data_IF_243876952028
#
_entry.id   IF_243876952028
#
_cell.length_a   1.000
_cell.length_b   1.000
_cell.length_c   1.000
_cell.angle_alpha   90.00
_cell.angle_beta   90.00
_cell.angle_gamma   90.00
#
_symmetry.space_group_name_H-M   'P 1'
#
loop_
_entity.id
_entity.type
_entity.pdbx_description
1 polymer ?
#
# COMPACT_ATOMS: atom_id res chain seq x y z
N UNK A 1 -0.07 2.30 -37.26
CA UNK A 1 -1.51 2.73 -37.60
C UNK A 1 -2.14 2.56 -35.85
N UNK A 2 -2.94 3.79 -36.14
CA UNK A 2 -3.12 3.82 -34.54
C UNK A 2 -4.31 3.50 -34.06
N UNK A 3 -4.79 1.98 -33.62
CA UNK A 3 -6.32 2.08 -33.62
C UNK A 3 -6.64 2.91 -32.60
N UNK A 4 -7.92 3.69 -32.89
CA UNK A 4 -9.12 4.86 -32.07
C UNK A 4 -9.69 3.51 -31.58
N UNK A 5 -9.51 3.56 -30.46
CA UNK A 5 -10.26 2.74 -28.94
C UNK A 5 -11.71 3.47 -29.24
N UNK A 6 -12.96 2.51 -29.12
CA UNK A 6 -14.27 3.16 -29.13
C UNK A 6 -14.68 2.72 -27.97
N UNK A 7 -15.41 4.32 -27.20
CA UNK A 7 -15.64 4.16 -26.09
C UNK A 7 -17.65 3.54 -26.67
N UNK A 8 -17.45 2.37 -25.96
CA UNK A 8 -18.95 1.65 -25.95
C UNK A 8 -19.89 2.03 -24.51
N UNK A 9 -19.43 2.18 -23.62
CA UNK A 9 -20.58 2.92 -22.46
C UNK A 9 -19.92 3.82 -21.56
N UNK A 10 -20.43 4.31 -20.71
CA UNK A 10 -19.76 5.47 -19.95
C UNK A 10 -20.49 6.41 -19.22
N UNK A 11 -19.92 6.32 -17.87
CA UNK A 11 -21.06 6.86 -16.66
C UNK A 11 -19.99 7.76 -15.75
N UNK A 12 -20.58 9.04 -15.92
CA UNK A 12 -20.20 10.21 -14.96
C UNK A 12 -20.74 10.29 -13.92
N UNK A 13 -19.69 10.19 -12.74
CA UNK A 13 -20.38 10.25 -11.53
C UNK A 13 -20.17 11.28 -10.74
N UNK A 14 -20.81 12.46 -9.58
CA UNK A 14 -20.44 13.76 -8.75
C UNK A 14 -20.51 13.17 -7.50
N UNK A 15 -19.73 13.66 -6.51
CA UNK A 15 -20.35 13.80 -5.29
C UNK A 15 -19.39 15.34 -4.87
N UNK A 16 -20.62 15.82 -3.86
CA UNK A 16 -20.30 17.27 -3.19
C UNK A 16 -20.58 17.10 -1.70
N UNK A 17 -20.01 17.27 -0.93
CA UNK A 17 -20.09 17.65 0.51
C UNK A 17 -19.05 18.79 0.76
N UNK A 18 -20.25 19.19 1.78
CA UNK A 18 -19.05 20.67 1.98
C UNK A 18 -17.69 21.48 1.04
N UNK A 19 -16.73 21.50 1.32
CA UNK A 19 -15.60 22.10 0.29
C UNK A 19 -15.37 20.61 -0.38
N UNK A 20 -15.96 19.43 -0.40
CA UNK A 20 -15.33 18.68 -1.48
C UNK A 20 -16.68 18.83 -2.84
N UNK A 21 -16.12 19.07 -4.00
CA UNK A 21 -16.60 18.84 -5.00
C UNK A 21 -15.79 17.67 -5.85
N UNK A 22 -16.08 16.23 -6.23
CA UNK A 22 -15.10 15.52 -6.98
C UNK A 22 -16.19 15.12 -8.38
N UNK A 23 -15.46 14.40 -9.09
CA UNK A 23 -15.76 13.91 -10.40
C UNK A 23 -15.49 12.57 -10.99
N UNK A 24 -15.51 11.38 -10.81
CA UNK A 24 -15.60 10.13 -11.46
C UNK A 24 -16.63 9.58 -12.53
N UNK A 25 -15.39 9.48 -13.90
CA UNK A 25 -15.74 8.79 -15.23
C UNK A 25 -15.75 7.74 -15.31
N UNK A 26 -16.31 6.69 -15.70
CA UNK A 26 -16.12 5.11 -15.79
C UNK A 26 -16.58 4.97 -17.62
N UNK A 27 -15.45 4.50 -17.89
CA UNK A 27 -15.67 4.30 -19.24
C UNK A 27 -15.37 2.87 -19.94
N UNK A 28 -16.06 2.14 -20.77
CA UNK A 28 -15.98 0.62 -21.24
C UNK A 28 -15.01 0.60 -22.64
N UNK A 29 -14.11 0.60 -23.04
CA UNK A 29 -13.88 1.01 -24.08
C UNK A 29 -13.26 -0.83 -25.12
N UNK A 30 -13.59 -0.60 -26.30
CA UNK A 30 -13.19 -1.50 -27.19
C UNK A 30 -11.28 -1.29 -27.48
N UNK A 31 -10.50 -2.36 -27.19
CA UNK A 31 -9.27 -2.74 -27.15
C UNK A 31 -9.17 -3.86 -27.82
N UNK A 32 -8.80 -3.49 -30.11
CA UNK A 32 -8.20 -4.61 -30.66
C UNK A 32 -8.44 -6.35 -29.70
N UNK A 33 -8.32 -6.92 -28.74
CA UNK A 33 -8.13 -8.12 -28.99
C UNK A 33 -9.36 -8.26 -27.58
N UNK A 34 -9.94 -7.25 -26.97
CA UNK A 34 -11.31 -7.18 -25.89
C UNK A 34 -11.57 -6.06 -25.71
N UNK A 35 -11.74 -5.52 -24.57
CA UNK A 35 -12.48 -4.73 -23.43
C UNK A 35 -11.81 -4.32 -22.19
N UNK A 36 -11.48 -2.84 -22.46
CA UNK A 36 -11.09 -2.45 -20.73
C UNK A 36 -11.81 -1.29 -20.32
N UNK A 37 -11.72 -1.38 -18.73
CA UNK A 37 -12.84 -0.30 -18.03
C UNK A 37 -11.03 0.69 -17.65
N UNK A 38 -11.24 1.79 -18.12
CA UNK A 38 -10.82 3.17 -18.09
C UNK A 38 -11.96 4.13 -17.08
N UNK A 39 -10.98 4.67 -16.03
CA UNK A 39 -11.62 5.21 -14.93
C UNK A 39 -10.52 6.86 -14.88
N UNK A 40 -11.58 7.89 -14.81
CA UNK A 40 -10.57 9.15 -14.80
C UNK A 40 -11.49 10.16 -13.28
N UNK A 41 -10.96 10.11 -12.33
CA UNK A 41 -11.44 11.32 -11.38
C UNK A 41 -10.68 11.78 -10.55
N UNK A 42 -11.35 12.96 -9.84
CA UNK A 42 -10.65 13.96 -9.04
C UNK A 42 -11.52 15.73 -8.87
N UNK A 43 -10.92 16.25 -8.39
CA UNK A 43 -11.87 17.30 -7.92
C UNK A 43 -12.23 17.91 -10.04
N UNK A 44 -13.51 17.71 -9.44
CA UNK A 44 -14.21 18.84 -10.63
C UNK A 44 -13.72 20.48 -11.11
N UNK A 45 -13.43 20.63 -11.98
CA UNK A 45 -12.57 21.34 -13.01
C UNK A 45 -11.29 21.43 -12.41
N UNK A 46 -10.41 20.34 -12.00
CA UNK A 46 -8.71 20.13 -11.76
C UNK A 46 -8.52 19.04 -12.83
N UNK A 47 -7.54 18.57 -12.98
CA UNK A 47 -6.83 17.47 -14.05
C UNK A 47 -7.14 16.51 -12.88
N UNK A 48 -7.70 15.54 -13.76
CA UNK A 48 -8.52 14.32 -13.40
C UNK A 48 -7.27 13.13 -13.46
N UNK A 49 -7.45 12.32 -12.64
CA UNK A 49 -6.19 11.30 -12.02
C UNK A 49 -6.88 10.17 -13.20
N UNK A 50 -5.95 9.44 -14.35
CA UNK A 50 -6.65 7.98 -14.94
C UNK A 50 -5.75 6.87 -14.52
N UNK A 51 -7.03 5.89 -14.65
CA UNK A 51 -6.64 4.42 -14.33
C UNK A 51 -7.41 3.58 -14.68
N UNK A 52 -6.93 2.77 -15.20
CA UNK A 52 -7.42 1.30 -15.80
C UNK A 52 -7.71 0.38 -14.61
N UNK A 53 -9.11 0.00 -14.71
CA UNK A 53 -9.16 -1.09 -14.04
C UNK A 53 -9.26 -2.61 -14.39
N UNK A 54 -8.73 -3.02 -15.64
CA UNK A 54 -8.23 -4.48 -16.10
C UNK A 54 -6.88 -4.19 -16.48
N UNK A 55 -5.91 -4.86 -16.31
CA UNK A 55 -4.88 -4.82 -16.67
C UNK A 55 -4.54 -5.49 -17.90
N UNK A 56 -5.43 -6.01 -18.66
CA UNK A 56 -5.19 -6.61 -19.87
C UNK A 56 -6.48 -6.30 -20.37
N UNK A 57 -6.72 -6.08 -21.98
CA UNK A 57 -7.94 -6.51 -22.17
C UNK A 57 -8.65 -7.65 -22.13
N UNK A 58 -10.32 -8.01 -21.40
CA UNK A 58 -10.80 -8.96 -21.29
C UNK A 58 -12.17 -8.93 -21.78
N UNK A 59 -12.92 -9.86 -22.01
CA UNK A 59 -14.05 -10.34 -22.27
C UNK A 59 -14.63 -9.44 -22.15
N UNK A 60 -16.05 -8.60 -23.12
CA UNK A 60 -17.36 -7.95 -22.84
C UNK A 60 -17.87 -8.15 -21.52
N UNK A 61 -18.22 -9.08 -21.06
CA UNK A 61 -18.91 -9.86 -20.21
C UNK A 61 -18.00 -9.73 -18.90
N UNK A 62 -16.87 -10.05 -18.88
CA UNK A 62 -16.17 -9.61 -17.79
C UNK A 62 -15.57 -8.12 -17.32
N UNK A 63 -15.05 -7.20 -18.80
CA UNK A 63 -15.68 -5.97 -18.81
C UNK A 63 -17.17 -5.23 -18.20
N UNK A 64 -18.36 -5.82 -17.93
CA UNK A 64 -19.02 -5.12 -18.04
C UNK A 64 -19.53 -5.46 -16.63
N UNK A 65 -19.14 -6.55 -15.97
CA UNK A 65 -19.04 -6.71 -14.91
C UNK A 65 -18.28 -6.25 -13.63
N UNK A 66 -16.84 -5.35 -13.96
CA UNK A 66 -15.76 -5.14 -13.92
C UNK A 66 -16.76 -3.52 -13.54
N UNK A 67 -16.78 -2.93 -14.73
CA UNK A 67 -17.57 -1.47 -14.90
C UNK A 67 -18.70 -1.31 -14.14
N UNK A 68 -19.84 -2.27 -13.80
CA UNK A 68 -20.91 -2.35 -12.88
C UNK A 68 -20.84 -2.68 -11.47
N UNK A 69 -19.26 -3.01 -10.85
CA UNK A 69 -18.97 -3.02 -9.43
C UNK A 69 -18.26 -1.82 -9.49
N UNK A 70 -17.60 -1.12 -10.24
CA UNK A 70 -17.00 0.02 -9.78
C UNK A 70 -18.39 1.01 -9.78
N UNK A 71 -19.12 1.42 -10.34
CA UNK A 71 -19.97 2.19 -10.67
C UNK A 71 -21.25 2.16 -9.28
N UNK A 72 -21.37 0.42 -8.54
CA UNK A 72 -22.20 0.16 -7.40
C UNK A 72 -21.15 0.99 -6.24
N UNK A 73 -20.05 0.68 -6.32
CA UNK A 73 -19.19 1.31 -5.45
C UNK A 73 -18.98 2.62 -5.10
N UNK A 74 -19.11 3.19 -6.32
CA UNK A 74 -19.16 4.74 -6.28
C UNK A 74 -20.45 5.04 -5.92
N UNK A 75 -21.92 4.69 -6.17
CA UNK A 75 -23.03 5.29 -5.70
C UNK A 75 -23.05 5.06 -4.45
N UNK A 76 -22.62 3.62 -4.10
CA UNK A 76 -22.64 3.37 -2.63
C UNK A 76 -21.80 4.35 -1.46
N UNK A 77 -20.77 4.87 -1.95
CA UNK A 77 -19.89 6.06 -1.49
C UNK A 77 -20.50 7.22 -1.67
N UNK A 78 -21.68 7.74 -1.96
CA UNK A 78 -22.82 8.76 -1.88
C UNK A 78 -22.35 9.58 -3.58
N UNK A 79 -21.75 9.08 -4.21
CA UNK A 79 -21.63 9.61 -5.54
C UNK A 79 -23.33 9.53 -6.35
N UNK A 80 -23.71 10.42 -7.59
CA UNK A 80 -24.81 10.07 -8.09
C UNK A 80 -24.15 10.50 -9.14
N UNK A 81 -25.61 10.16 -10.04
CA UNK A 81 -25.39 10.43 -11.50
C UNK A 81 -26.23 11.66 -11.77
N UNK A 82 -25.59 12.19 -12.57
CA UNK A 82 -26.27 14.08 -12.54
C UNK A 82 -25.27 14.85 -12.22
N UNK A 83 -25.28 16.25 -12.98
CA UNK A 83 -24.32 17.29 -12.56
C UNK A 83 -24.16 18.13 -11.54
N UNK A 84 -25.41 18.02 -10.81
CA UNK A 84 -25.94 18.57 -9.25
C UNK A 84 -26.17 17.20 -8.17
N UNK A 85 -24.60 17.20 -7.78
CA UNK A 85 -24.89 16.10 -6.88
C UNK A 85 -25.83 16.86 -5.53
N UNK A 86 -26.67 15.80 -4.99
CA UNK A 86 -27.50 16.26 -3.54
C UNK A 86 -27.11 17.02 -3.09
N UNK A 87 -28.02 17.95 -2.66
CA UNK A 87 -27.58 19.29 -1.80
C UNK A 87 -27.99 18.63 -0.40
N UNK A 88 -27.47 18.40 0.13
CA UNK A 88 -26.90 17.76 1.72
C UNK A 88 -28.72 17.74 2.23
N UNK A 89 -28.24 16.20 3.01
CA UNK A 89 -29.34 15.67 4.02
C UNK A 89 -28.25 15.67 4.59
N UNK A 90 -28.32 16.73 5.72
CA UNK A 90 -27.83 16.80 6.70
C UNK A 90 -28.18 15.89 7.94
N UNK A 91 -26.92 14.75 8.07
CA UNK A 91 -26.95 13.92 9.39
C UNK A 91 -26.13 14.73 10.81
N UNK A 92 -27.05 14.70 11.25
CA UNK A 92 -26.53 14.99 13.13
C UNK A 92 -25.05 14.84 13.33
N UNK A 93 -23.97 15.81 13.81
CA UNK A 93 -22.83 15.83 14.44
C UNK A 93 -23.22 15.35 15.64
N UNK A 94 -22.80 14.48 16.14
CA UNK A 94 -22.84 14.03 17.37
C UNK A 94 -20.78 14.97 17.93
N UNK A 95 -20.91 15.94 18.55
CA UNK A 95 -19.77 16.00 18.59
C UNK A 95 -19.54 15.37 19.89
N UNK A 96 -18.91 14.13 20.72
CA UNK A 96 -18.17 14.16 22.32
C UNK A 96 -16.62 13.80 21.89
N UNK A 97 -15.79 14.64 22.39
CA UNK A 97 -14.65 15.07 23.35
C UNK A 97 -13.73 14.25 23.89
N UNK A 98 -12.48 14.08 24.11
CA UNK A 98 -12.03 13.12 24.58
C UNK A 98 -12.25 12.94 25.91
N UNK A 99 -12.32 11.47 26.74
CA UNK A 99 -12.18 11.48 27.75
C UNK A 99 -11.09 10.41 28.20
N UNK A 100 -10.27 10.22 28.87
CA UNK A 100 -9.10 9.52 28.95
C UNK A 100 -9.73 8.72 29.83
N UNK A 101 -9.71 7.22 29.97
CA UNK A 101 -9.64 5.92 30.65
C UNK A 101 -8.26 4.93 30.53
N UNK A 102 -8.04 5.15 31.42
CA UNK A 102 -7.31 3.97 32.42
C UNK A 102 -7.08 2.64 31.61
N UNK A 103 -6.49 2.02 31.15
CA UNK A 103 -6.05 0.34 30.11
C UNK A 103 -5.78 -0.37 31.90
N UNK A 104 -6.46 -0.57 32.69
CA UNK A 104 -5.91 -1.63 33.49
C UNK A 104 -6.91 -2.32 33.96
N UNK A 105 -7.75 -3.29 32.85
CA UNK A 105 -8.25 -4.78 33.37
C UNK A 105 -8.73 -5.47 32.69
N UNK A 106 -7.95 -6.67 32.73
CA UNK A 106 -8.33 -7.71 31.77
C UNK A 106 -9.76 -8.27 31.01
N UNK A 107 -9.68 -8.58 29.98
CA UNK A 107 -10.96 -9.09 29.49
C UNK A 107 -10.94 -10.16 29.10
N UNK A 108 -12.04 -10.84 30.24
CA UNK A 108 -12.63 -12.50 30.16
C UNK A 108 -13.32 -12.57 28.38
N UNK A 109 -13.50 -13.36 28.00
CA UNK A 109 -14.32 -13.39 26.87
C UNK A 109 -15.67 -12.93 26.63
N UNK A 110 -16.00 -12.17 25.72
CA UNK A 110 -17.64 -12.00 25.46
C UNK A 110 -17.81 -12.87 24.35
N UNK A 111 -19.04 -13.13 24.10
CA UNK A 111 -19.32 -13.72 22.93
C UNK A 111 -19.61 -12.58 21.60
N UNK A 112 -19.01 -13.11 20.47
CA UNK A 112 -19.05 -11.88 19.50
C UNK A 112 -20.42 -12.43 18.77
N UNK A 113 -21.41 -11.40 19.18
CA UNK A 113 -22.75 -11.28 18.40
C UNK A 113 -22.35 -10.36 16.96
N UNK A 114 -22.70 -10.92 15.79
CA UNK A 114 -22.91 -10.29 14.41
C UNK A 114 -21.55 -10.02 13.52
N UNK A 115 -21.66 -10.17 12.32
CA UNK A 115 -20.60 -10.01 11.48
C UNK A 115 -19.87 -8.74 11.25
N UNK A 116 -19.32 -7.86 11.60
CA UNK A 116 -19.17 -6.61 11.72
C UNK A 116 -18.87 -6.16 10.21
N UNK A 117 -19.52 -4.83 9.66
CA UNK A 117 -19.47 -4.08 8.54
C UNK A 117 -18.48 -3.89 8.17
N UNK A 118 -17.55 -3.78 6.70
CA UNK A 118 -17.00 -3.24 6.31
C UNK A 118 -16.56 -1.87 7.22
N UNK A 119 -14.71 -1.19 7.39
CA UNK A 119 -15.07 0.20 7.88
C UNK A 119 -15.23 0.01 9.47
N UNK A 120 -15.84 -0.67 10.05
CA UNK A 120 -15.54 -0.80 11.42
C UNK A 120 -14.06 -1.26 11.70
N UNK A 121 -13.87 -0.98 13.10
CA UNK A 121 -12.65 -1.76 13.89
C UNK A 121 -12.53 -2.88 13.99
N UNK A 122 -11.29 -3.78 13.62
CA UNK A 122 -11.48 -5.10 14.23
C UNK A 122 -11.16 -5.35 15.48
N UNK A 123 -10.36 -4.13 16.19
CA UNK A 123 -9.28 -4.20 17.42
C UNK A 123 -8.09 -4.68 17.37
N UNK A 124 -7.43 -5.11 15.95
CA UNK A 124 -6.31 -5.05 15.94
C UNK A 124 -5.48 -4.11 15.68
N UNK A 125 -4.03 -4.23 16.07
CA UNK A 125 -3.22 -2.92 16.04
C UNK A 125 -2.08 -3.73 15.59
N UNK A 126 -0.97 -3.34 14.74
CA UNK A 126 0.00 -3.26 13.81
C UNK A 126 1.02 -2.66 14.39
N UNK A 127 2.27 -3.78 14.34
CA UNK A 127 3.74 -3.47 14.74
C UNK A 127 4.22 -1.95 13.63
N UNK A 128 4.24 -1.08 13.87
CA UNK A 128 4.92 -0.19 12.49
C UNK A 128 6.21 0.04 12.66
N UNK A 129 7.39 -0.15 12.00
CA UNK A 129 8.72 -0.28 11.65
C UNK A 129 9.27 1.21 11.50
N UNK A 130 10.47 1.49 12.38
CA UNK A 130 11.45 2.73 11.36
C UNK A 130 12.61 2.52 10.92
N UNK A 131 12.86 3.45 10.12
CA UNK A 131 13.92 3.33 9.14
C UNK A 131 15.13 3.12 9.87
N UNK A 132 16.02 2.62 9.11
CA UNK A 132 17.41 2.79 9.29
C UNK A 132 18.23 2.78 7.91
N UNK A 133 19.24 3.87 8.53
CA UNK A 133 20.09 4.14 7.43
C UNK A 133 20.87 3.56 6.87
N UNK A 134 21.80 3.41 5.80
CA UNK A 134 22.61 2.25 4.72
C UNK A 134 23.97 2.02 5.53
N UNK A 135 24.21 3.25 6.48
CA UNK A 135 25.57 3.25 7.16
C UNK A 135 25.36 2.29 8.70
N UNK A 136 23.91 2.53 8.60
CA UNK A 136 23.40 1.36 10.27
C UNK A 136 23.43 -0.30 9.88
N UNK A 137 23.27 -0.61 8.64
CA UNK A 137 22.97 -2.09 8.27
C UNK A 137 24.06 -2.84 8.95
N UNK A 138 25.65 -2.98 9.00
CA UNK A 138 26.66 -3.48 9.45
C UNK A 138 26.39 -4.58 10.53
N UNK A 139 25.85 -3.84 11.78
CA UNK A 139 25.37 -4.39 12.85
C UNK A 139 24.06 -5.42 13.30
N UNK A 140 23.10 -5.26 12.08
CA UNK A 140 21.97 -5.90 11.32
C UNK A 140 22.72 -6.85 10.83
N UNK A 141 23.29 -6.80 9.50
CA UNK A 141 23.78 -8.00 9.08
C UNK A 141 24.22 -9.38 9.67
N UNK A 142 25.51 -8.62 10.47
CA UNK A 142 25.98 -9.12 10.99
C UNK A 142 25.53 -10.34 12.28
N UNK A 143 24.73 -9.65 12.84
CA UNK A 143 24.52 -9.89 14.39
C UNK A 143 23.46 -11.52 14.15
N UNK A 144 23.11 -12.28 14.99
CA UNK A 144 22.43 -13.21 14.53
C UNK A 144 21.12 -12.92 15.38
N UNK A 145 21.12 -12.13 16.17
CA UNK A 145 20.19 -11.79 17.08
C UNK A 145 19.32 -11.00 15.69
N UNK A 146 18.93 -10.69 15.14
CA UNK A 146 18.64 -10.11 14.10
C UNK A 146 18.30 -10.72 12.83
N UNK A 147 17.32 -11.25 13.06
CA UNK A 147 16.23 -11.72 11.68
C UNK A 147 16.16 -11.11 10.23
N UNK A 148 16.14 -11.21 9.41
CA UNK A 148 16.18 -10.64 7.87
C UNK A 148 15.19 -11.24 7.24
N UNK A 149 13.82 -10.54 6.97
CA UNK A 149 12.87 -10.71 5.41
C UNK A 149 12.97 -9.80 4.50
N UNK A 150 12.65 -9.91 3.37
CA UNK A 150 12.45 -9.22 1.74
C UNK A 150 10.62 -8.27 2.59
N UNK A 151 11.24 -6.90 2.21
CA UNK A 151 9.73 -6.30 2.21
C UNK A 151 9.43 -6.18 1.25
N UNK A 152 8.31 -6.50 1.39
CA UNK A 152 7.08 -6.87 0.30
C UNK A 152 6.27 -5.46 0.37
N UNK A 153 6.12 -5.20 -1.00
CA UNK A 153 5.62 -4.10 -1.48
C UNK A 153 4.17 -4.44 -2.03
N UNK A 154 3.66 -4.32 -1.16
CA UNK A 154 2.05 -4.33 -0.92
C UNK A 154 0.72 -3.37 -0.21
N UNK A 155 0.14 -4.23 0.83
CA UNK A 155 -0.89 -3.54 1.50
C UNK A 155 -0.91 -4.46 2.65
N UNK A 156 -0.32 -4.04 3.91
CA UNK A 156 -0.95 -4.50 5.11
C UNK A 156 -2.09 -5.37 5.51
N UNK A 157 -2.19 -6.69 5.65
CA UNK A 157 -3.39 -7.32 5.89
C UNK A 157 -3.21 -8.27 7.13
N UNK A 158 -3.99 -7.51 8.02
CA UNK A 158 -4.17 -9.12 8.87
C UNK A 158 -5.45 -9.61 8.83
N UNK A 159 -5.13 -10.73 9.67
CA UNK A 159 -6.43 -11.94 9.14
C UNK A 159 -6.61 -13.03 10.36
N UNK A 160 -8.04 -12.54 10.71
CA UNK A 160 -8.45 -13.10 11.98
C UNK A 160 -9.38 -14.51 11.36
N UNK A 161 -9.37 -15.38 11.89
CA UNK A 161 -9.96 -16.88 11.97
C UNK A 161 -10.72 -16.95 13.04
N UNK A 162 -12.12 -17.30 13.20
CA UNK A 162 -12.77 -17.46 14.84
C UNK A 162 -14.08 -18.38 14.44
N UNK A 163 -13.65 -19.55 14.63
CA UNK A 163 -14.70 -20.44 14.10
C UNK A 163 -14.32 -20.46 12.39
N UNK A 164 -16.28 -20.00 11.68
CA UNK A 164 -15.73 -20.61 10.74
C UNK A 164 -15.92 -18.65 9.66
N UNK A 165 -15.77 -17.61 10.36
CA UNK A 165 -15.88 -16.62 10.67
C UNK A 165 -14.33 -16.14 9.87
N UNK A 166 -13.90 -15.18 8.92
CA UNK A 166 -12.48 -15.15 8.51
C UNK A 166 -12.86 -13.66 8.00
N UNK A 167 -12.11 -12.97 8.47
CA UNK A 167 -11.87 -11.27 8.51
C UNK A 167 -10.72 -10.90 8.25
N UNK A 168 -10.51 -9.85 7.18
CA UNK A 168 -9.11 -9.32 7.21
C UNK A 168 -9.34 -7.66 7.80
N UNK A 169 -8.45 -7.09 8.02
CA UNK A 169 -8.15 -5.90 8.53
C UNK A 169 -6.51 -4.84 7.92
N UNK A 170 -6.99 -3.48 7.79
CA UNK A 170 -5.93 -3.12 7.06
C UNK A 170 -4.92 -2.54 8.41
N UNK A 171 -3.84 -1.65 7.46
CA UNK A 171 -3.03 -0.94 8.75
C UNK A 171 -3.66 -0.49 9.75
N UNK A 172 -4.79 -0.09 9.41
CA UNK A 172 -5.28 1.18 10.60
C UNK A 172 -5.98 0.34 11.51
N UNK A 173 -6.35 -1.13 11.55
CA UNK A 173 -7.03 -2.07 12.15
C UNK A 173 -8.76 -2.60 11.74
N UNK A 174 -9.02 -1.81 10.34
CA UNK A 174 -10.23 -1.24 9.81
C UNK A 174 -10.20 -2.42 9.27
N UNK A 175 -11.94 -3.10 9.65
CA UNK A 175 -12.14 -4.52 8.74
C UNK A 175 -12.05 -4.11 7.13
N UNK A 176 -11.55 -5.07 6.67
CA UNK A 176 -11.79 -5.10 4.61
C UNK A 176 -12.17 -6.01 4.17
N UNK A 177 -13.27 -6.75 3.07
CA UNK A 177 -13.48 -7.63 2.59
C UNK A 177 -12.11 -8.22 1.96
N UNK A 178 -11.81 -9.58 2.32
CA UNK A 178 -11.06 -10.50 1.57
C UNK A 178 -11.26 -11.34 0.49
N UNK A 179 -10.50 -11.51 -0.64
CA UNK A 179 -11.15 -12.00 -2.26
C UNK A 179 -11.42 -13.67 -1.68
N UNK A 180 -12.19 -14.38 -2.65
CA UNK A 180 -12.70 -15.28 -2.07
C UNK A 180 -12.16 -16.77 -1.97
N UNK A 181 -10.66 -16.72 -3.26
CA UNK A 181 -9.44 -17.26 -3.26
C UNK A 181 -9.05 -17.75 -1.96
N UNK A 182 -8.93 -16.24 -1.53
CA UNK A 182 -8.00 -16.40 0.20
C UNK A 182 -8.68 -16.60 1.70
N UNK A 183 -9.73 -16.19 1.10
CA UNK A 183 -11.14 -16.69 2.39
C UNK A 183 -11.02 -18.05 1.95
N UNK A 184 -11.35 -18.60 1.11
CA UNK A 184 -10.96 -20.69 0.68
C UNK A 184 -9.75 -21.27 1.50
N UNK A 185 -9.05 -20.55 0.89
CA UNK A 185 -7.16 -21.14 1.49
C UNK A 185 -7.51 -21.44 2.80
N UNK A 186 -8.11 -19.44 3.55
CA UNK A 186 -7.75 -19.71 4.79
C UNK A 186 -8.49 -20.59 5.87
N UNK A 187 -10.04 -20.36 5.22
CA UNK A 187 -11.02 -21.36 5.57
C UNK A 187 -10.12 -23.00 6.08
N UNK A 188 -9.36 -23.33 5.46
CA UNK A 188 -9.51 -24.65 5.34
C UNK A 188 -8.16 -25.11 6.31
N UNK A 189 -7.71 -23.87 7.18
CA UNK A 189 -6.47 -23.64 8.11
C UNK A 189 -7.28 -24.34 9.34
N UNK A 190 -6.65 -24.98 10.01
CA UNK A 190 -7.14 -25.33 11.43
C UNK A 190 -7.02 -24.51 12.77
N UNK A 191 -8.21 -24.74 13.36
CA UNK A 191 -7.66 -23.96 15.06
C UNK A 191 -8.58 -22.19 14.26
N UNK A 192 -8.22 -21.61 15.60
CA UNK A 192 -8.52 -20.13 15.15
C UNK A 192 -6.93 -19.47 15.47
N UNK A 193 -6.85 -18.48 14.57
CA UNK A 193 -6.10 -17.61 14.38
C UNK A 193 -5.86 -16.03 14.39
N UNK A 194 -5.30 -15.55 14.22
CA UNK A 194 -4.78 -13.65 13.82
C UNK A 194 -3.43 -13.99 13.35
N UNK A 195 -3.36 -13.91 12.16
CA UNK A 195 -1.76 -13.65 11.10
C UNK A 195 -1.73 -12.47 10.77
N UNK A 196 -0.54 -11.65 10.17
CA UNK A 196 -0.07 -10.58 10.24
C UNK A 196 0.71 -10.69 8.80
N UNK A 197 0.72 -10.19 7.88
CA UNK A 197 1.47 -10.06 6.89
C UNK A 197 0.91 -9.55 5.44
N UNK A 198 1.45 -9.13 4.70
CA UNK A 198 1.47 -8.16 3.38
C UNK A 198 0.41 -8.45 2.46
N UNK A 199 -0.38 -8.01 1.37
CA UNK A 199 -1.29 -8.93 0.31
C UNK A 199 -0.75 -7.98 -1.08
N UNK A 200 -0.41 -8.77 -2.02
CA UNK A 200 0.02 -8.46 -3.00
C UNK A 200 -0.85 -9.24 -3.70
N UNK A 201 -1.93 -8.42 -4.94
CA UNK A 201 -3.28 -8.84 -5.49
C UNK A 201 -3.83 -10.04 -4.88
N UNK A 202 -4.21 -10.88 -5.17
CA UNK A 202 -5.14 -11.78 -4.21
C UNK A 202 -4.03 -13.00 -3.24
N UNK A 203 -2.57 -12.82 -3.31
CA UNK A 203 -1.55 -13.28 -2.77
C UNK A 203 -1.35 -12.49 -1.46
N UNK A 204 -1.79 -13.87 -0.08
CA UNK A 204 -1.48 -12.94 1.24
C UNK A 204 -0.11 -13.58 1.42
N UNK A 205 0.78 -12.95 2.36
CA UNK A 205 2.52 -12.92 2.41
C UNK A 205 2.42 -13.01 3.81
N UNK A 206 1.76 -14.10 4.43
CA UNK A 206 2.29 -13.79 6.20
C UNK A 206 3.49 -13.48 6.73
N UNK A 207 3.84 -13.06 7.91
CA UNK A 207 5.34 -12.78 8.29
C UNK A 207 5.02 -13.03 9.58
N UNK A 208 3.65 -13.02 10.44
CA UNK A 208 3.59 -12.89 11.67
C UNK A 208 2.54 -14.11 12.41
N UNK A 209 2.46 -14.35 13.81
CA UNK A 209 1.39 -14.95 14.03
C UNK A 209 0.81 -14.64 15.44
N UNK A 210 0.19 -13.94 15.65
CA UNK A 210 -0.30 -13.64 16.81
C UNK A 210 -1.15 -13.49 17.67
N UNK A 211 -2.44 -14.52 17.41
CA UNK A 211 -2.68 -15.18 17.88
C UNK A 211 -2.97 -17.05 17.78
N UNK A 212 -3.18 -17.78 18.72
CA UNK A 212 -3.28 -19.04 17.89
C UNK A 212 -4.60 -19.65 19.81
N UNK A 213 -5.54 -20.26 18.94
CA UNK A 213 -6.59 -21.10 19.74
C UNK A 213 -6.93 -20.31 20.62
N UNK A 214 -6.99 -19.38 20.59
CA UNK A 214 -7.57 -18.11 22.17
C UNK A 214 -6.29 -17.80 22.67
N UNK A 215 -5.17 -18.35 22.71
CA UNK A 215 -3.53 -17.88 22.87
C UNK A 215 -2.88 -16.12 22.14
N UNK A 216 -3.08 -15.35 23.31
CA UNK A 216 -1.94 -14.31 23.01
C UNK A 216 -0.82 -14.79 22.74
N UNK A 217 0.20 -14.45 21.73
CA UNK A 217 1.21 -14.83 21.55
C UNK A 217 2.52 -13.20 21.43
N UNK A 218 1.53 -12.56 21.47
CA UNK A 218 2.45 -11.39 21.60
C UNK A 218 3.48 -11.07 22.54
N UNK A 219 3.22 -11.33 23.40
CA UNK A 219 4.68 -11.58 24.43
C UNK A 219 5.82 -12.81 24.66
N UNK A 220 5.70 -13.45 23.13
CA UNK A 220 6.99 -14.55 22.69
C UNK A 220 7.69 -13.69 21.97
N UNK A 221 8.89 -14.37 21.73
CA UNK A 221 9.40 -13.76 20.70
C UNK A 221 9.39 -14.03 19.52
N UNK A 222 10.21 -12.95 18.20
CA UNK A 222 9.48 -13.26 16.98
C UNK A 222 9.86 -14.53 16.52
N UNK A 223 11.30 -15.28 16.14
CA UNK A 223 11.63 -16.14 15.85
C UNK A 223 10.34 -17.58 16.53
N UNK A 224 9.97 -17.48 17.44
CA UNK A 224 9.02 -18.48 17.77
C UNK A 224 7.33 -18.08 17.09
N UNK A 225 7.22 -16.95 17.31
CA UNK A 225 5.71 -16.71 16.81
C UNK A 225 5.65 -17.39 14.77
N UNK A 226 6.81 -16.65 14.42
CA UNK A 226 7.19 -17.36 12.86
C UNK A 226 6.91 -18.62 12.69
N UNK A 227 7.84 -19.08 13.54
CA UNK A 227 7.81 -20.89 13.76
C UNK A 227 6.36 -21.19 13.90
N UNK A 228 5.84 -20.81 14.83
CA UNK A 228 4.18 -21.46 15.07
C UNK A 228 3.08 -21.14 14.09
N UNK A 229 3.77 -19.61 13.31
CA UNK A 229 3.09 -20.00 11.81
C UNK A 229 3.20 -20.58 11.13
N UNK A 230 4.59 -20.82 10.35
CA UNK A 230 5.69 -22.01 9.92
C UNK A 230 4.45 -23.34 9.77
N UNK A 231 4.44 -23.59 10.95
CA UNK A 231 3.66 -25.17 11.57
C UNK A 231 2.39 -25.13 11.43
N UNK A 232 1.50 -24.02 11.42
CA UNK A 232 -0.11 -23.71 11.07
C UNK A 232 -0.24 -23.83 9.53
N UNK A 233 0.58 -23.20 8.45
CA UNK A 233 0.90 -23.01 7.10
C UNK A 233 1.26 -24.57 6.59
N UNK A 234 1.96 -25.41 7.32
CA UNK A 234 3.02 -26.46 7.18
C UNK A 234 2.07 -27.68 5.97
N UNK A 235 0.82 -27.40 5.64
CA UNK A 235 -0.04 -28.25 5.05
C UNK A 235 0.41 -27.85 3.55
N UNK A 236 -0.78 -28.41 2.06
CA UNK A 236 -0.19 -28.38 1.10
C UNK A 236 -0.42 -27.43 1.10
N UNK A 237 0.73 -26.58 -0.32
CA UNK A 237 1.08 -25.06 -0.51
C UNK A 237 -0.66 -24.02 -0.85
N UNK A 238 -1.16 -23.42 -0.29
CA UNK A 238 -1.74 -22.80 -1.22
C UNK A 238 -1.01 -21.81 -2.01
N UNK A 239 -1.69 -21.84 -3.23
CA UNK A 239 -0.98 -20.72 -4.20
C UNK A 239 -1.31 -19.44 -3.56
N UNK A 240 -2.76 -18.61 -2.73
CA UNK A 240 -2.89 -17.70 -2.56
C UNK A 240 -1.83 -17.30 -1.04
N UNK A 241 -1.50 -18.49 -0.25
CA UNK A 241 -0.99 -18.00 1.09
C UNK A 241 0.40 -18.38 1.08
N UNK A 242 1.50 -17.24 0.93
CA UNK A 242 2.94 -17.81 0.94
C UNK A 242 3.79 -17.03 2.10
N UNK A 243 4.34 -17.76 2.83
CA UNK A 243 4.60 -17.12 3.99
C UNK A 243 5.93 -16.79 3.59
N UNK A 244 6.48 -15.23 4.56
CA UNK A 244 7.79 -14.74 4.37
C UNK A 244 8.72 -15.35 4.72
N UNK A 245 9.86 -15.85 4.41
CA UNK A 245 10.99 -16.61 4.99
C UNK A 245 12.08 -15.89 5.40
N UNK A 246 12.06 -16.18 6.82
CA UNK A 246 13.42 -15.71 7.73
C UNK A 246 14.67 -15.74 7.08
N UNK A 247 15.69 -14.74 6.38
CA UNK A 247 16.89 -15.27 6.28
C UNK A 247 17.68 -15.04 7.83
N UNK A 248 18.42 -16.23 7.84
CA UNK A 248 19.68 -15.47 9.06
C UNK A 248 21.01 -16.22 8.62
N UNK A 249 21.05 -16.56 7.61
CA UNK A 249 23.20 -16.99 6.72
C UNK A 249 22.75 -16.20 5.87
N UNK A 250 23.62 -15.62 5.44
CA UNK A 250 24.37 -15.10 4.21
C UNK A 250 23.52 -13.58 3.96
N UNK A 251 22.92 -12.68 4.75
CA UNK A 251 22.11 -11.73 5.02
C UNK A 251 22.38 -10.72 4.27
N UNK A 252 23.68 -10.33 3.92
CA UNK A 252 24.57 -9.47 3.03
C UNK A 252 24.55 -9.79 1.62
N UNK A 253 25.01 -11.12 1.09
CA UNK A 253 25.10 -11.28 -0.35
C UNK A 253 22.90 -11.62 -0.59
N UNK A 254 22.15 -11.62 0.23
CA UNK A 254 20.79 -11.67 -0.03
C UNK A 254 20.37 -10.33 0.16
N UNK A 255 20.41 -9.51 0.75
CA UNK A 255 20.50 -8.01 0.40
C UNK A 255 20.79 -7.86 -0.88
N UNK A 256 22.18 -7.92 -1.50
CA UNK A 256 22.59 -7.41 -2.57
C UNK A 256 21.88 -8.04 -4.16
N UNK A 257 21.12 -9.45 -3.23
CA UNK A 257 20.30 -9.66 -4.51
C UNK A 257 19.08 -9.31 -4.44
N UNK A 258 18.78 -8.81 -3.19
CA UNK A 258 17.30 -8.48 -3.24
C UNK A 258 17.59 -6.53 -4.04
N UNK A 259 18.84 -6.24 -3.96
CA UNK A 259 18.30 -4.97 -4.39
C UNK A 259 18.82 -4.67 -6.16
N UNK A 260 19.29 -5.94 -6.24
CA UNK A 260 19.60 -6.24 -7.83
C UNK A 260 18.11 -6.67 -8.88
N UNK A 261 17.13 -7.41 -7.77
CA UNK A 261 16.15 -7.53 -8.17
C UNK A 261 14.99 -6.25 -8.09
N UNK A 262 15.40 -5.32 -7.23
CA UNK A 262 14.56 -4.13 -7.45
C UNK A 262 13.28 -4.65 -6.54
N UNK A 263 13.62 -5.47 -5.60
CA UNK A 263 12.72 -5.13 -4.07
C UNK A 263 12.37 -3.88 -3.55
N UNK A 264 11.66 -4.04 -2.84
CA UNK A 264 11.06 -2.29 -2.23
C UNK A 264 12.63 -2.48 -1.20
N UNK A 265 12.94 -3.73 -0.38
CA UNK A 265 13.70 -3.28 0.92
C UNK A 265 13.89 -4.59 1.47
N UNK A 266 14.12 -4.27 2.79
CA UNK A 266 14.36 -5.89 3.90
C UNK A 266 13.92 -5.24 5.05
N UNK A 267 13.42 -5.95 5.93
CA UNK A 267 12.94 -5.83 7.15
C UNK A 267 13.97 -6.55 8.25
N UNK A 268 14.17 -5.88 9.35
CA UNK A 268 15.13 -6.43 10.54
C UNK A 268 14.08 -6.71 12.02
N UNK A 269 14.12 -7.78 12.29
CA UNK A 269 13.42 -8.20 13.78
C UNK A 269 14.51 -8.94 14.38
N UNK A 270 14.08 -8.35 15.75
CA UNK A 270 15.05 -9.25 17.06
C UNK A 270 14.22 -10.63 17.37
N UNK A 271 15.12 -11.28 17.38
CA UNK A 271 14.57 -12.94 17.26
C UNK A 271 13.74 -13.10 18.25
N UNK A 272 14.29 -12.50 19.28
CA UNK A 272 13.55 -12.52 21.04
C UNK A 272 12.47 -11.50 21.25
N UNK A 273 12.05 -10.52 20.14
CA UNK A 273 11.35 -9.51 20.12
C UNK A 273 9.66 -9.45 20.71
N UNK A 274 9.06 -9.11 21.39
CA UNK A 274 7.43 -9.20 21.48
C UNK A 274 6.78 -9.01 20.38
N UNK A 275 6.05 -8.58 20.36
CA UNK A 275 4.65 -7.81 19.26
C UNK A 275 4.25 -6.68 20.62
N UNK A 276 4.62 -5.29 19.63
CA UNK A 276 4.23 -4.60 20.15
C UNK A 276 3.78 -3.43 19.14
N UNK A 277 1.90 -3.21 19.50
CA UNK A 277 0.95 -2.53 17.93
C UNK A 277 1.84 -1.39 18.02
N UNK A 278 1.79 -0.35 17.46
CA UNK A 278 2.22 1.24 17.49
C UNK A 278 3.78 1.41 16.21
N UNK A 279 4.28 2.16 16.78
CA UNK A 279 5.24 2.82 16.05
C UNK A 279 5.73 3.08 17.62
N UNK A 280 7.68 2.69 17.75
CA UNK A 280 8.48 3.26 18.70
C UNK A 280 8.80 4.95 18.26
N UNK A 281 9.19 5.74 19.33
CA UNK A 281 9.63 6.99 19.14
C UNK A 281 11.17 7.08 18.12
N UNK A 282 11.95 6.02 18.51
CA UNK A 282 13.07 6.19 18.12
C UNK A 282 13.41 4.54 18.02
N UNK A 283 14.68 3.71 16.62
CA UNK A 283 14.64 3.02 17.01
C UNK A 283 13.52 1.41 16.82
N UNK A 284 14.10 0.51 18.42
CA UNK A 284 13.07 -0.46 18.22
C UNK A 284 13.34 -2.11 18.09
N UNK A 285 12.52 -2.66 18.09
CA UNK A 285 12.98 -4.36 17.51
C UNK A 285 12.66 -4.77 16.49
N UNK A 286 11.99 -3.81 15.52
CA UNK A 286 11.71 -3.98 14.12
C UNK A 286 11.70 -2.81 13.26
N UNK A 287 12.91 -3.11 12.39
CA UNK A 287 13.20 -2.11 11.26
C UNK A 287 13.18 -2.55 9.69
N UNK A 288 12.78 -1.03 9.07
CA UNK A 288 12.93 -1.31 7.58
C UNK A 288 14.00 -0.34 7.03
N UNK A 289 14.63 -1.05 5.79
CA UNK A 289 15.58 -0.34 4.90
C UNK A 289 14.91 -0.49 3.62
N UNK A 290 14.91 0.61 2.72
CA UNK A 290 14.46 0.54 1.38
C UNK A 290 15.37 1.07 0.70
N UNK A 291 15.45 0.50 -0.23
CA UNK A 291 16.84 0.52 -1.69
C UNK A 291 16.30 1.94 -2.37
N UNK A 292 16.01 2.77 -1.93
CA UNK A 292 16.26 4.51 -2.36
C UNK A 292 17.72 4.57 -3.35
N UNK A 293 16.68 5.03 -4.40
CA UNK A 293 17.99 5.99 -5.37
C UNK A 293 17.68 7.00 -5.22
N UNK A 294 18.53 7.87 -6.40
CA UNK A 294 18.22 9.09 -6.46
C UNK A 294 18.41 9.52 -7.88
N UNK A 295 18.15 10.72 -8.47
CA UNK A 295 18.22 11.26 -9.56
C UNK A 295 18.20 12.96 -9.19
N UNK A 296 18.69 14.01 -10.28
CA UNK A 296 18.95 14.88 -11.02
C UNK A 296 17.43 15.19 -11.36
N UNK A 297 16.45 16.18 -11.52
CA UNK A 297 15.25 16.28 -12.20
C UNK A 297 14.89 17.91 -12.23
N UNK A 298 14.76 18.21 -13.11
CA UNK A 298 14.03 19.75 -13.39
C UNK A 298 12.91 20.48 -12.79
N UNK A 299 12.70 20.93 -11.87
CA UNK A 299 11.11 21.86 -11.64
C UNK A 299 10.39 22.43 -12.67
N UNK A 300 9.49 21.98 -13.38
CA UNK A 300 8.64 22.40 -14.36
C UNK A 300 7.48 23.65 -13.69
N UNK A 301 7.19 23.36 -12.61
CA UNK A 301 6.05 24.18 -12.27
C UNK A 301 6.03 23.86 -10.76
N UNK A 302 5.51 24.97 -10.03
CA UNK A 302 5.26 25.75 -8.55
C UNK A 302 4.28 24.71 -8.80
N UNK A 303 3.46 24.28 -7.56
CA UNK A 303 2.06 24.00 -7.11
C UNK A 303 1.53 25.04 -5.60
N UNK A 304 0.38 24.94 -5.50
CA UNK A 304 0.13 26.08 -4.77
C UNK A 304 0.36 25.89 -3.33
N UNK A 305 0.53 24.61 -2.79
CA UNK A 305 1.65 24.56 -1.40
C UNK A 305 2.62 24.27 -1.90
N UNK A 306 3.89 23.93 -0.90
CA UNK A 306 5.08 23.11 -0.56
C UNK A 306 5.33 21.92 -1.45
N UNK A 307 5.45 22.07 -2.57
CA UNK A 307 5.53 20.90 -3.56
C UNK A 307 5.75 21.37 -4.72
N UNK A 308 6.39 20.79 -5.82
CA UNK A 308 7.12 21.29 -7.39
C UNK A 308 6.62 19.72 -8.21
N UNK A 309 6.14 20.31 -9.40
CA UNK A 309 6.70 19.35 -10.54
C UNK A 309 7.29 19.12 -10.84
N UNK A 310 7.96 17.70 -11.31
CA UNK A 310 9.17 17.18 -11.77
C UNK A 310 9.27 16.57 -13.39
N UNK A 311 10.28 17.16 -14.07
CA UNK A 311 10.56 16.14 -15.14
C UNK A 311 11.81 16.34 -15.69
N UNK A 312 12.11 15.22 -16.41
CA UNK A 312 13.57 15.04 -17.23
C UNK A 312 13.53 15.69 -18.63
N UNK A 313 15.02 15.69 -19.11
CA UNK A 313 14.76 16.14 -20.33
C UNK A 313 14.30 15.60 -21.27
N UNK A 314 13.88 16.24 -22.34
CA UNK A 314 12.38 15.94 -23.43
C UNK A 314 11.22 15.81 -22.79
N UNK A 315 11.31 16.88 -21.55
CA UNK A 315 10.08 17.08 -20.93
C UNK A 315 9.12 15.71 -20.36
N UNK A 316 10.01 14.34 -20.08
CA UNK A 316 9.02 13.50 -19.27
C UNK A 316 9.17 13.97 -17.85
N UNK A 317 7.93 13.09 -17.79
CA UNK A 317 6.83 14.46 -16.50
C UNK A 317 6.86 13.01 -15.18
N UNK A 318 7.86 13.65 -14.05
CA UNK A 318 8.45 12.96 -13.09
C UNK A 318 7.02 12.39 -12.19
N UNK A 319 6.31 13.47 -12.19
CA UNK A 319 4.92 13.86 -11.01
C UNK A 319 5.55 14.72 -10.45
N UNK A 320 5.03 15.05 -9.00
CA UNK A 320 5.11 15.65 -7.60
C UNK A 320 6.20 16.07 -6.71
N UNK A 321 6.80 16.50 -5.85
CA UNK A 321 7.81 16.12 -4.15
C UNK A 321 7.24 17.11 -4.02
N UNK A 322 7.02 16.48 -2.57
CA UNK A 322 7.22 17.99 -1.26
C UNK A 322 8.21 18.62 -1.15
N UNK A 323 8.13 19.60 -0.60
CA UNK A 323 9.44 20.61 -0.37
C UNK A 323 9.61 20.33 1.25
N UNK A 324 10.49 20.17 2.07
CA UNK A 324 10.57 20.17 3.17
C UNK A 324 10.47 21.53 3.94
N UNK A 325 10.08 21.93 5.10
CA UNK A 325 10.15 23.32 5.43
C UNK A 325 11.33 24.00 5.77
N UNK A 326 12.58 22.53 5.72
CA UNK A 326 13.81 23.32 5.61
C UNK A 326 14.59 23.61 4.55
N UNK A 327 13.88 23.58 3.61
CA UNK A 327 14.10 24.12 2.12
C UNK A 327 13.12 24.99 1.25
N UNK A 328 13.96 26.10 1.03
CA UNK A 328 13.44 27.07 0.22
C UNK A 328 12.57 26.40 -1.34
N UNK A 329 11.32 27.07 -1.36
CA UNK A 329 10.71 26.49 -3.24
C UNK A 329 11.53 26.48 -4.06
N UNK A 330 12.04 25.80 -4.64
CA UNK A 330 12.99 25.87 -6.14
C UNK A 330 11.85 26.48 -7.17
N UNK A 331 12.36 27.62 -7.91
CA UNK A 331 12.18 27.82 -9.07
C UNK A 331 11.99 27.28 -10.29
N UNK A 332 10.63 26.85 -11.31
CA UNK A 332 10.96 26.30 -12.27
C UNK A 332 12.46 26.76 -13.19
N UNK A 333 12.71 25.46 -13.39
CA UNK A 333 14.07 25.30 -14.34
C UNK A 333 15.29 25.16 -14.01
N UNK A 334 15.12 25.29 -12.40
CA UNK A 334 15.86 24.97 -11.47
C UNK A 334 16.38 23.37 -11.28
N UNK A 335 17.15 22.73 -10.92
CA UNK A 335 17.58 21.06 -10.69
C UNK A 335 17.77 21.23 -9.34
N UNK A 336 17.40 19.92 -9.11
CA UNK A 336 17.11 19.32 -7.78
C UNK A 336 17.31 17.87 -7.87
N UNK A 337 17.80 17.37 -6.63
CA UNK A 337 17.75 16.05 -6.12
C UNK A 337 16.89 15.39 -5.70
N UNK A 338 16.42 14.36 -6.26
CA UNK A 338 15.18 13.83 -5.22
C UNK A 338 15.60 12.27 -5.02
N UNK A 339 15.21 11.84 -3.77
CA UNK A 339 15.04 10.37 -3.83
C UNK A 339 13.76 9.56 -3.98
N UNK A 340 14.21 8.58 -4.68
CA UNK A 340 12.71 7.53 -4.89
C UNK A 340 12.71 6.15 -4.63
N UNK A 341 12.14 5.41 -4.67
CA UNK A 341 12.34 4.06 -4.66
C UNK A 341 11.91 3.35 -6.37
N UNK A 342 11.07 3.23 -6.73
CA UNK A 342 10.89 3.17 -8.41
C UNK A 342 10.43 4.19 -9.09
N UNK A 343 10.35 4.14 -10.53
CA UNK A 343 9.58 5.12 -11.48
C UNK A 343 8.72 4.03 -12.08
N UNK A 344 7.46 4.70 -12.09
CA UNK A 344 5.98 4.16 -13.15
C UNK A 344 6.47 3.61 -14.25
N UNK A 345 6.15 3.13 -15.35
CA UNK A 345 5.61 3.36 -16.76
C UNK A 345 4.96 4.79 -17.18
N UNK A 346 5.48 5.59 -17.63
CA UNK A 346 5.07 7.02 -18.20
C UNK A 346 6.18 8.14 -17.25
N UNK A 347 7.16 7.24 -16.00
CA UNK A 347 7.64 8.30 -15.82
C UNK A 347 7.72 8.84 -14.01
N UNK A 348 6.22 8.91 -13.89
CA UNK A 348 5.98 8.99 -12.36
C UNK A 348 6.85 8.33 -11.42
N UNK A 349 7.30 8.99 -10.31
CA UNK A 349 8.06 8.49 -9.39
C UNK A 349 7.53 8.16 -7.98
N UNK A 350 7.99 6.73 -7.69
CA UNK A 350 7.05 5.98 -5.97
C UNK A 350 7.82 6.64 -4.92
N UNK A 351 7.18 7.44 -4.12
CA UNK A 351 7.56 7.65 -2.86
C UNK A 351 9.04 8.99 -3.01
N UNK A 352 8.45 9.95 -3.95
CA UNK A 352 9.87 10.92 -4.03
C UNK A 352 9.92 11.68 -2.78
N UNK A 353 11.18 12.09 -2.11
CA UNK A 353 11.36 12.78 -1.29
C UNK A 353 12.65 13.81 -1.72
N UNK A 354 12.46 15.21 -1.79
CA UNK A 354 13.06 16.11 -1.84
C UNK A 354 14.56 15.90 -1.15
N UNK A 355 15.48 16.54 -1.61
CA UNK A 355 16.91 16.44 -1.21
C UNK A 355 17.65 18.06 -0.93
N UNK A 356 17.10 18.99 -2.11
CA UNK A 356 18.01 20.16 -2.56
C UNK A 356 17.77 20.09 -3.83
N UNK A 357 18.54 21.22 -3.93
CA UNK A 357 18.82 22.31 -4.85
C UNK A 357 20.01 21.67 -5.74
N UNK A 358 20.42 21.49 -6.97
CA UNK A 358 21.77 21.08 -7.81
C UNK A 358 22.20 22.45 -8.31
N UNK A 359 22.91 23.38 -7.73
CA UNK A 359 23.83 23.82 -8.83
C UNK A 359 24.87 23.64 -9.83
N UNK A 360 25.19 22.17 -9.11
CA UNK A 360 26.22 21.41 -10.02
C UNK A 360 25.88 21.05 -10.93
N UNK A 361 24.61 20.59 -11.91
CA UNK A 361 24.07 19.50 -12.35
C UNK A 361 23.13 20.94 -13.60
N UNK A 362 23.82 20.55 -14.78
CA UNK A 362 22.88 20.88 -16.18
C UNK A 362 21.06 20.01 -16.27
N UNK A 363 20.66 21.41 -16.96
CA UNK A 363 19.69 21.02 -16.95
C UNK A 363 18.99 19.59 -18.00
N UNK A 364 20.14 19.98 -19.32
CA UNK A 364 20.36 18.74 -20.19
C UNK A 364 21.32 17.45 -19.30
N UNK A 365 21.57 16.85 -18.35
CA UNK A 365 22.11 16.02 -18.10
C UNK A 365 20.79 15.45 -16.78
N UNK A 366 19.88 15.89 -16.67
CA UNK A 366 18.80 15.17 -16.34
C UNK A 366 17.75 14.25 -17.28
N UNK A 367 18.87 13.33 -17.60
CA UNK A 367 18.06 11.97 -18.85
C UNK A 367 17.28 10.90 -18.06
N UNK A 368 17.03 10.52 -18.94
CA UNK A 368 15.58 9.38 -18.16
C UNK A 368 16.37 8.63 -17.83
N UNK A 369 18.06 7.84 -18.44
CA UNK A 369 18.91 6.59 -18.12
C UNK A 369 18.97 7.10 -16.26
N UNK A 370 18.07 7.98 -15.56
CA UNK A 370 18.30 7.57 -14.21
C UNK A 370 17.33 7.18 -13.81
N UNK A 371 16.59 6.75 -14.61
CA UNK A 371 15.05 6.11 -14.06
C UNK A 371 15.18 4.25 -13.76
N UNK A 372 14.80 4.19 -12.55
CA UNK A 372 15.09 2.82 -12.34
C UNK A 372 13.04 2.47 -12.46
N UNK A 373 13.19 1.61 -13.07
CA UNK A 373 11.47 0.81 -13.12
C UNK A 373 11.30 -0.14 -12.33
N UNK A 374 9.94 -0.07 -11.63
CA UNK A 374 9.41 -1.52 -11.14
C UNK A 374 10.01 -2.71 -12.13
N UNK A 375 10.43 -3.38 -11.76
CA UNK A 375 10.40 -4.71 -12.63
C UNK A 375 8.86 -5.41 -12.59
N UNK A 376 8.34 -5.58 -13.90
CA UNK A 376 7.17 -6.41 -13.69
C UNK A 376 7.43 -7.94 -13.48
N UNK A 377 7.04 -8.19 -12.69
CA UNK A 377 7.22 -9.21 -11.95
C UNK A 377 5.79 -10.17 -12.66
N UNK A 378 6.40 -10.89 -13.88
CA UNK A 378 5.09 -11.95 -13.49
C UNK A 378 5.05 -12.57 -12.88
N UNK A 379 3.70 -12.78 -12.51
CA UNK A 379 3.48 -13.19 -11.91
C UNK A 379 2.79 -14.74 -12.20
#
# INVERSE_FOLDING_TARGET
>A
MTQKSITMTQKSLYYREGSSDKVYHIQLVSSGAGYLVNVQYGRRNASLQCETKTQVPVSLSQAEAIFNKVLREKLANGYTEGRDGPVGAAYPKTRTGPVGADLSKTASGVPYAGNPSAGESSGLGVMLLNPVEESDLEPLLSSPDWLMQEKLDGRRLLVRKAGTLIQGANRRGLIIPLSEPLQLALGTLPGDFVLDGESIGDTFYPFDLLERDGQNLHGLGYATRHARMLALLARPPFPTVRPVPIITHDKKGTLETLRREFAEGVVFKRADAPYRAGRPASGGDALKFKFYKTLSAVVSSCNAKRSVNLQLEGNIPLGSVTVGPNFDIPKPGAVVEVRYLYAFPGGALCQPLFLGVRDDVLASECSADQLIFKADHEL
#
